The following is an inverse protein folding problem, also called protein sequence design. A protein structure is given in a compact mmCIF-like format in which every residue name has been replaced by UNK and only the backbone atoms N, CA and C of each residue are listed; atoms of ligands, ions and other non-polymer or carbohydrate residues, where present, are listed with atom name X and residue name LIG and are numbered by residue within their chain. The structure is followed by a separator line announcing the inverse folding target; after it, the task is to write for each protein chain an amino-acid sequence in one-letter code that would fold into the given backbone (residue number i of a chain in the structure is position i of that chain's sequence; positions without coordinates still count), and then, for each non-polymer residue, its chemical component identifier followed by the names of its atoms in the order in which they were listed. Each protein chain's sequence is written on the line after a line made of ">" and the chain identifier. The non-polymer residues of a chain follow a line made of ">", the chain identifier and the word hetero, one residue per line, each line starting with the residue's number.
data_IF_323273629104
#
_entry.id   IF_323273629104
#
_cell.length_a   1.000
_cell.length_b   1.000
_cell.length_c   1.000
_cell.angle_alpha   90.00
_cell.angle_beta   90.00
_cell.angle_gamma   90.00
#
_symmetry.space_group_name_H-M   'P 1'
#
loop_
_entity.id
_entity.type
_entity.pdbx_description
1 polymer ?
#
# COMPACT_ATOMS: atom_id res chain seq x y z
N UNK A 1 -5.13 13.41 -2.72
CA UNK A 1 -6.57 12.67 -3.33
C UNK A 1 -6.53 11.21 -2.87
N UNK A 2 -7.61 10.74 -2.35
CA UNK A 2 -7.68 9.16 -2.19
C UNK A 2 -7.88 8.21 -3.45
N UNK A 3 -7.27 7.36 -3.71
CA UNK A 3 -7.23 6.56 -4.59
C UNK A 3 -8.71 6.04 -4.73
N UNK A 4 -8.62 6.18 -5.86
CA UNK A 4 -9.93 6.08 -6.43
C UNK A 4 -10.28 4.40 -7.35
N UNK A 5 -10.41 3.12 -6.07
CA UNK A 5 -10.77 1.80 -6.88
C UNK A 5 -12.19 1.87 -7.45
N UNK A 6 -12.37 0.58 -8.09
CA UNK A 6 -13.46 -0.19 -8.56
C UNK A 6 -14.01 -0.99 -7.20
N UNK A 7 -13.59 -1.16 -6.36
CA UNK A 7 -13.59 -2.54 -5.21
C UNK A 7 -14.30 -1.48 -4.50
N UNK A 8 -15.52 -2.40 -3.62
CA UNK A 8 -16.46 -1.89 -2.48
C UNK A 8 -15.23 -1.55 -1.65
N UNK A 9 -15.44 -0.34 -0.71
CA UNK A 9 -14.96 -0.21 0.62
C UNK A 9 -14.56 -0.93 1.56
N UNK A 10 -13.45 -1.47 2.46
CA UNK A 10 -13.00 -2.02 3.15
C UNK A 10 -12.55 -3.53 2.40
N UNK A 11 -12.45 -3.26 1.29
CA UNK A 11 -12.60 -4.95 0.69
C UNK A 11 -11.02 -5.73 1.64
N UNK A 12 -10.46 -4.93 1.87
CA UNK A 12 -9.27 -5.76 2.81
C UNK A 12 -9.18 -5.69 4.02
N UNK A 13 -9.90 -4.86 4.84
CA UNK A 13 -10.03 -4.56 6.12
C UNK A 13 -9.68 -5.60 6.75
N UNK A 14 -9.08 -5.59 7.87
CA UNK A 14 -8.12 -6.98 8.62
C UNK A 14 -7.12 -7.47 7.84
N UNK A 15 -7.08 -7.40 6.72
CA UNK A 15 -5.89 -8.83 5.93
C UNK A 15 -4.91 -7.73 6.61
N UNK A 16 -3.51 -8.69 5.87
CA UNK A 16 -1.90 -8.15 6.56
C UNK A 16 -1.83 -8.73 4.98
N UNK A 17 -1.20 -8.03 4.04
CA UNK A 17 -1.00 -7.97 2.93
C UNK A 17 0.62 -7.92 2.52
N UNK A 18 1.23 -8.54 1.65
CA UNK A 18 2.70 -8.60 1.65
C UNK A 18 3.09 -7.88 0.21
N UNK A 19 3.67 -6.78 -0.10
CA UNK A 19 3.86 -5.96 -1.54
C UNK A 19 5.43 -6.56 -2.05
N UNK A 20 5.32 -7.08 -2.76
CA UNK A 20 7.19 -7.04 -3.52
C UNK A 20 7.17 -6.07 -4.52
N UNK A 21 8.48 -5.27 -4.45
CA UNK A 21 8.63 -4.65 -5.50
C UNK A 21 7.94 -2.97 -5.12
N UNK A 22 7.51 -2.93 -4.08
CA UNK A 22 6.12 -2.21 -3.50
C UNK A 22 6.95 -0.58 -3.33
N UNK A 23 8.41 -0.30 -3.62
CA UNK A 23 8.62 1.25 -3.49
C UNK A 23 8.55 2.01 -4.81
N UNK A 24 8.00 1.58 -5.76
CA UNK A 24 8.27 2.14 -7.19
C UNK A 24 7.06 1.19 -8.59
N UNK A 25 6.73 1.99 -9.02
CA UNK A 25 5.91 1.65 -10.37
C UNK A 25 4.75 0.96 -9.91
N UNK A 26 4.24 -0.36 -10.63
CA UNK A 26 3.04 -1.00 -10.13
C UNK A 26 3.07 -1.46 -8.66
N UNK A 27 4.21 -2.04 -8.24
CA UNK A 27 4.07 -2.37 -6.67
C UNK A 27 3.81 -1.08 -5.55
N UNK A 28 4.37 -0.43 -6.52
CA UNK A 28 3.68 1.47 -5.37
C UNK A 28 2.35 1.94 -5.35
N UNK A 29 1.32 1.57 -6.77
CA UNK A 29 0.38 1.62 -7.38
C UNK A 29 -0.62 0.60 -6.08
N UNK A 30 -0.20 -0.80 -6.08
CA UNK A 30 -0.98 -1.48 -5.75
C UNK A 30 -0.79 -1.59 -4.10
N UNK A 31 0.08 -0.99 -3.62
CA UNK A 31 -0.01 -0.66 -2.44
C UNK A 31 -0.83 0.65 -2.12
N UNK A 32 -1.23 1.78 -3.06
CA UNK A 32 -2.16 2.73 -2.51
C UNK A 32 -3.35 1.81 -2.28
N UNK A 33 -3.28 1.19 -3.86
CA UNK A 33 -5.21 0.63 -3.90
C UNK A 33 -5.43 -0.29 -2.39
N UNK A 34 -4.38 -1.35 -2.28
CA UNK A 34 -4.99 -2.33 -0.97
C UNK A 34 -4.80 -1.60 0.14
N UNK A 35 -4.02 -0.09 0.52
CA UNK A 35 -4.50 0.55 1.75
C UNK A 35 -5.79 1.20 1.67
N UNK A 36 -5.82 2.21 0.62
CA UNK A 36 -7.48 2.63 0.27
C UNK A 36 -8.58 1.71 0.75
N UNK A 37 -8.22 0.48 0.25
CA UNK A 37 -9.39 -0.55 1.13
C UNK A 37 -9.34 -1.18 2.09
N UNK A 38 -8.36 -0.74 3.14
CA UNK A 38 -8.15 -1.11 4.18
C UNK A 38 -6.93 -2.34 4.78
N UNK A 39 -6.10 -2.52 3.74
CA UNK A 39 -5.23 -3.84 4.35
C UNK A 39 -4.35 -2.89 5.07
N UNK A 40 -3.58 -3.87 5.62
CA UNK A 40 -2.19 -3.49 6.62
C UNK A 40 -1.15 -4.18 5.86
N UNK A 41 0.05 -2.79 5.48
CA UNK A 41 0.65 -3.62 4.35
C UNK A 41 2.27 -3.81 4.73
N UNK A 42 2.80 -4.97 4.22
CA UNK A 42 4.32 -4.80 4.22
C UNK A 42 5.10 -4.68 3.10
N UNK A 43 5.81 -3.81 3.08
CA UNK A 43 6.75 -3.87 1.63
C UNK A 43 7.88 -3.96 1.82
N UNK A 44 8.00 -4.71 0.70
CA UNK A 44 9.52 -5.37 0.48
C UNK A 44 10.19 -4.86 -0.70
N UNK A 45 11.56 -4.47 -0.71
CA UNK A 45 12.50 -4.03 -1.91
C UNK A 45 14.03 -3.74 -1.15
N UNK A 46 14.11 -3.53 -2.31
CA UNK A 46 16.02 -3.74 -2.22
C UNK A 46 16.53 -2.38 -1.41
N UNK A 47 15.68 -1.02 -1.84
CA UNK A 47 16.06 0.17 -1.78
C UNK A 47 15.41 1.13 -0.88
N UNK A 48 15.71 0.96 0.84
CA UNK A 48 15.10 1.49 1.84
C UNK A 48 14.10 3.03 1.92
N UNK A 49 15.00 3.83 0.96
CA UNK A 49 14.71 4.81 1.07
C UNK A 49 13.34 4.83 -0.05
N UNK A 50 12.93 4.44 -0.65
CA UNK A 50 11.74 4.48 -1.77
C UNK A 50 10.68 3.48 -0.79
N UNK A 51 11.16 2.91 -0.28
CA UNK A 51 10.29 2.07 0.93
C UNK A 51 9.22 2.70 1.84
N UNK A 52 10.78 3.49 2.52
CA UNK A 52 9.90 5.21 3.39
C UNK A 52 9.04 5.91 2.88
N UNK A 53 9.62 6.16 1.69
CA UNK A 53 8.60 6.98 0.84
C UNK A 53 7.42 6.40 0.19
N UNK A 54 7.09 5.01 -0.01
CA UNK A 54 6.23 5.08 0.00
C UNK A 54 5.48 5.17 1.41
N UNK A 55 5.89 4.35 2.80
CA UNK A 55 4.87 4.65 3.41
C UNK A 55 4.47 5.67 4.32
N UNK A 56 5.35 6.48 4.20
CA UNK A 56 4.88 8.06 4.41
C UNK A 56 3.89 8.57 3.33
N UNK A 57 3.70 7.99 1.99
CA UNK A 57 2.38 8.75 1.59
C UNK A 57 0.94 7.89 1.86
N UNK A 58 1.62 6.31 2.03
CA UNK A 58 0.51 5.50 2.82
C UNK A 58 -0.22 5.74 3.95
N UNK A 59 0.34 7.42 4.66
CA UNK A 59 -0.18 7.49 6.29
C UNK A 59 -0.05 6.12 7.17
N UNK A 60 0.10 6.04 8.78
CA UNK A 60 0.45 5.59 9.62
C UNK A 60 -0.94 4.22 9.58
N UNK A 61 -0.35 2.96 10.03
CA UNK A 61 -0.93 1.92 10.17
C UNK A 61 -1.91 2.25 11.62
N UNK A 62 -3.25 2.35 11.60
CA UNK A 62 -4.04 2.22 12.89
C UNK A 62 -3.99 0.84 13.25
#
# INVERSE_FOLDING_TARGET
>A
MPYRSVFRAGLFAGKTVIVTGGGSGLGRCTAHELKSLGARLALIGRTAEKLETVKAELGDPD
#
